data_IF_010646769396
#
_entry.id   IF_010646769396
#
_cell.length_a   1.000
_cell.length_b   1.000
_cell.length_c   1.000
_cell.angle_alpha   90.00
_cell.angle_beta   90.00
_cell.angle_gamma   90.00
#
_symmetry.space_group_name_H-M   'P 1'
#
loop_
_entity.id
_entity.type
_entity.pdbx_description
1 polymer ?
#
# COMPACT_ATOMS: atom_id res chain seq x y z
N UNK A 1 14.69 5.66 -25.89
CA UNK A 1 13.16 6.30 -25.15
C UNK A 1 12.24 5.23 -24.48
N UNK A 2 12.61 5.10 -23.01
CA UNK A 2 11.98 3.85 -22.68
C UNK A 2 10.48 4.29 -22.15
N UNK A 3 9.69 3.49 -22.60
CA UNK A 3 8.48 2.95 -22.36
C UNK A 3 7.96 3.84 -20.91
N UNK A 4 7.08 4.97 -21.11
CA UNK A 4 6.77 5.32 -19.40
C UNK A 4 5.74 4.42 -19.23
N UNK A 5 5.88 3.80 -18.21
CA UNK A 5 4.65 3.07 -17.82
C UNK A 5 3.67 4.30 -17.17
N UNK A 6 2.73 4.57 -18.05
CA UNK A 6 1.59 5.27 -18.13
C UNK A 6 0.17 4.49 -17.87
N UNK A 7 -0.42 4.55 -16.71
CA UNK A 7 -1.10 3.68 -16.05
C UNK A 7 -2.76 4.81 -16.27
N UNK A 8 -3.58 4.15 -16.91
CA UNK A 8 -5.23 5.27 -16.60
C UNK A 8 -6.00 4.38 -15.90
N UNK A 9 -6.44 5.66 -14.97
CA UNK A 9 -7.93 5.02 -13.54
C UNK A 9 -8.33 6.23 -14.04
N UNK A 10 -9.76 5.38 -13.39
CA UNK A 10 -11.15 6.29 -13.15
C UNK A 10 -10.94 6.92 -11.97
N UNK A 11 -11.53 7.92 -11.64
CA UNK A 11 -11.92 8.91 -10.36
C UNK A 11 -12.16 8.07 -9.03
N UNK A 12 -13.14 6.93 -9.66
CA UNK A 12 -13.46 6.32 -7.94
C UNK A 12 -12.14 5.11 -8.00
N UNK A 13 -11.54 4.47 -9.03
CA UNK A 13 -9.95 3.42 -8.69
C UNK A 13 -9.70 4.66 -8.25
N UNK A 14 -8.78 5.48 -8.59
CA UNK A 14 -7.77 6.68 -7.73
C UNK A 14 -8.22 6.86 -6.44
N UNK A 15 -9.59 7.13 -6.25
CA UNK A 15 -10.05 7.14 -5.02
C UNK A 15 -9.76 5.93 -3.72
N UNK A 16 -9.96 4.88 -4.79
CA UNK A 16 -9.84 3.50 -3.83
C UNK A 16 -8.51 3.07 -3.61
N UNK A 17 -7.63 3.54 -4.49
CA UNK A 17 -6.40 3.15 -4.94
C UNK A 17 -6.12 4.09 -3.28
N UNK A 18 -6.45 5.49 -3.35
CA UNK A 18 -5.52 6.11 -1.87
C UNK A 18 -6.34 5.57 -0.78
N UNK A 19 -7.59 5.43 -0.76
CA UNK A 19 -7.96 4.35 0.57
C UNK A 19 -7.22 3.46 0.77
N UNK A 20 -6.86 2.31 0.00
CA UNK A 20 -5.72 1.32 0.21
C UNK A 20 -4.21 1.88 1.08
N UNK A 21 -4.05 2.78 0.30
CA UNK A 21 -2.16 3.47 1.04
C UNK A 21 -2.96 4.06 2.27
N UNK A 22 -3.84 5.03 2.44
CA UNK A 22 -4.02 5.63 3.90
C UNK A 22 -4.00 4.19 5.14
N UNK A 23 -4.85 3.46 4.01
CA UNK A 23 -5.19 2.34 4.92
C UNK A 23 -4.42 1.50 5.92
N UNK A 24 -3.37 1.33 4.99
CA UNK A 24 -2.35 0.66 5.43
C UNK A 24 -1.17 1.56 6.56
N UNK A 25 -1.34 3.02 6.34
CA UNK A 25 -0.30 3.60 7.30
C UNK A 25 -0.45 3.30 8.86
N UNK A 26 0.36 3.95 9.63
CA UNK A 26 -0.17 3.92 10.97
C UNK A 26 -0.80 4.69 11.23
N UNK A 27 -1.59 5.67 12.68
CA UNK A 27 -2.44 6.22 12.71
C UNK A 27 -1.52 7.81 12.84
N UNK A 28 -0.56 7.90 13.28
CA UNK A 28 0.19 9.28 13.28
C UNK A 28 0.46 9.60 12.06
N UNK A 29 1.02 8.34 10.94
CA UNK A 29 1.05 8.91 9.84
C UNK A 29 -0.21 9.42 8.73
N UNK A 30 -1.56 8.97 9.14
CA UNK A 30 -2.85 9.30 8.65
C UNK A 30 -2.80 10.89 9.03
N UNK A 31 -3.21 11.20 10.21
CA UNK A 31 -3.08 12.21 11.07
C UNK A 31 -2.25 12.87 10.81
N UNK A 32 -1.02 12.50 10.15
CA UNK A 32 -0.01 14.13 9.55
C UNK A 32 -0.44 14.14 7.95
N UNK A 33 -0.57 13.23 7.51
CA UNK A 33 -0.86 13.59 6.06
C UNK A 33 -1.28 14.04 5.34
N UNK A 34 -3.06 13.43 6.07
CA UNK A 34 -4.33 14.16 6.10
C UNK A 34 -4.44 15.27 6.19
N UNK A 35 -3.73 15.77 7.64
CA UNK A 35 -3.73 17.03 7.92
C UNK A 35 -3.46 18.23 6.96
N UNK A 36 -2.36 17.44 6.71
CA UNK A 36 -1.48 18.87 5.82
C UNK A 36 -2.13 19.34 4.22
N UNK A 37 -2.63 18.39 4.23
CA UNK A 37 -3.71 18.11 3.12
C UNK A 37 -4.71 18.96 3.09
N UNK A 38 -5.46 18.70 3.60
CA UNK A 38 -7.00 19.27 4.46
C UNK A 38 -6.53 20.95 4.41
N UNK A 39 -5.58 20.95 5.36
CA UNK A 39 -5.35 22.62 5.69
C UNK A 39 -4.87 23.13 4.08
N UNK A 40 -4.16 22.51 3.11
CA UNK A 40 -4.00 22.86 1.80
C UNK A 40 -4.82 22.99 1.19
N UNK A 41 -6.21 22.59 1.21
CA UNK A 41 -7.49 23.27 0.32
C UNK A 41 -8.63 23.58 1.06
N UNK A 42 -8.95 23.43 2.09
CA UNK A 42 -10.08 23.89 2.84
C UNK A 42 -9.46 24.96 3.97
N UNK A 43 -10.55 25.86 4.41
CA UNK A 43 -10.45 26.42 5.24
C UNK A 43 -10.98 26.17 6.72
N UNK A 44 -10.28 24.84 6.89
CA UNK A 44 -11.29 24.30 8.31
C UNK A 44 -10.36 24.39 9.23
N UNK A 45 -10.79 24.78 10.70
CA UNK A 45 -9.65 24.87 11.67
C UNK A 45 -9.42 23.30 11.87
N UNK A 46 -8.13 22.99 12.00
CA UNK A 46 -7.36 21.16 12.00
C UNK A 46 -6.77 21.33 13.35
N UNK A 47 -7.09 20.84 14.43
CA UNK A 47 -6.38 20.42 15.21
C UNK A 47 -5.97 19.07 15.80
N UNK A 48 -4.18 18.78 15.10
CA UNK A 48 -3.69 17.39 15.74
C UNK A 48 -3.78 17.17 17.21
N UNK A 49 -4.48 15.53 17.45
CA UNK A 49 -4.57 15.57 19.00
C UNK A 49 -4.57 14.24 18.86
N UNK A 50 -4.15 13.70 20.29
CA UNK A 50 -3.95 12.41 21.10
C UNK A 50 -4.80 11.62 21.92
N UNK A 51 -5.89 11.38 21.95
CA UNK A 51 -6.60 11.19 23.46
C UNK A 51 -7.48 10.00 23.07
N UNK A 52 -7.72 9.06 23.99
CA UNK A 52 -8.98 8.27 24.55
C UNK A 52 -9.97 8.42 23.73
N UNK A 53 -11.14 8.17 22.37
CA UNK A 53 -11.62 8.41 21.55
C UNK A 53 -13.01 7.93 22.47
N UNK A 54 -13.37 6.95 23.85
CA UNK A 54 -13.97 6.35 24.51
C UNK A 54 -13.58 6.29 25.50
N UNK A 55 -14.21 6.67 26.70
CA UNK A 55 -13.66 6.73 28.22
C UNK A 55 -13.36 5.07 28.71
N UNK A 56 -13.78 4.14 28.18
CA UNK A 56 -13.64 2.52 27.97
C UNK A 56 -12.17 2.05 26.93
N UNK A 57 -11.51 3.44 26.17
CA UNK A 57 -10.32 2.63 25.51
C UNK A 57 -9.63 2.51 26.54
N UNK A 58 -8.65 1.30 25.92
CA UNK A 58 -7.64 1.17 26.95
C UNK A 58 -5.91 1.85 26.18
N UNK A 59 -6.28 2.18 24.95
CA UNK A 59 -5.69 2.96 23.95
C UNK A 59 -6.07 4.10 23.47
N UNK A 60 -4.43 5.01 23.51
CA UNK A 60 -4.86 6.23 22.59
C UNK A 60 -4.77 6.61 21.40
N UNK A 61 -5.60 7.38 20.94
CA UNK A 61 -5.83 7.16 18.87
C UNK A 61 -5.05 8.54 18.49
N UNK A 62 -4.59 8.56 17.74
CA UNK A 62 -3.73 9.98 16.93
C UNK A 62 -5.47 9.90 16.06
N UNK A 63 -5.51 11.38 15.87
CA UNK A 63 -6.92 11.82 15.20
C UNK A 63 -6.47 13.59 14.75
N UNK A 64 -7.74 13.88 13.99
CA UNK A 64 -7.72 15.60 13.42
C UNK A 64 -9.11 15.75 14.66
N UNK A 65 -9.21 16.53 15.37
CA UNK A 65 -10.25 17.50 15.56
C UNK A 65 -10.68 18.78 14.09
N UNK A 66 -11.66 17.97 13.30
CA UNK A 66 -12.33 19.40 12.33
C UNK A 66 -13.68 19.56 12.66
N UNK A 67 -13.40 21.19 12.69
CA UNK A 67 -14.70 22.41 12.21
C UNK A 67 -14.97 22.49 11.53
N UNK A 68 -16.44 22.45 11.68
CA UNK A 68 -17.02 22.95 10.39
C UNK A 68 -18.50 23.42 10.36
N UNK A 69 -18.47 24.46 10.67
CA UNK A 69 -20.17 25.38 10.34
C UNK A 69 -20.76 25.04 12.11
N UNK A 70 -20.38 24.98 12.95
CA UNK A 70 -20.59 24.82 14.13
C UNK A 70 -20.86 23.10 14.59
N UNK A 71 -20.20 22.06 13.96
CA UNK A 71 -20.24 20.95 14.38
C UNK A 71 -18.67 20.40 14.57
N UNK A 72 -17.84 20.19 15.81
CA UNK A 72 -16.65 19.59 15.82
C UNK A 72 -16.14 18.12 15.89
N UNK A 73 -15.94 17.82 14.98
CA UNK A 73 -15.97 16.03 15.57
C UNK A 73 -14.45 15.92 15.25
N UNK A 74 -13.97 14.85 16.33
CA UNK A 74 -12.63 13.91 16.33
C UNK A 74 -12.80 12.76 15.62
N UNK A 75 -11.70 13.04 14.24
CA UNK A 75 -11.59 11.60 13.22
C UNK A 75 -10.03 10.83 13.32
N UNK A 76 -10.10 9.43 13.81
CA UNK A 76 -9.23 8.63 14.04
C UNK A 76 -9.38 7.54 13.15
N UNK A 77 -7.91 6.63 13.09
CA UNK A 77 -8.10 5.77 12.35
C UNK A 77 -9.19 5.53 10.65
N UNK A 78 -10.03 4.70 10.60
CA UNK A 78 -11.07 4.41 9.39
C UNK A 78 -11.90 5.66 9.12
N UNK A 79 -12.39 6.02 10.31
CA UNK A 79 -12.78 7.36 10.32
C UNK A 79 -12.37 8.52 9.62
N UNK A 80 -11.46 8.54 9.97
CA UNK A 80 -10.05 9.88 9.13
C UNK A 80 -9.94 9.44 7.76
N UNK A 81 -10.12 8.59 7.19
CA UNK A 81 -9.99 8.18 5.79
C UNK A 81 -10.66 8.58 5.00
N UNK A 82 -11.98 7.49 5.50
CA UNK A 82 -13.33 8.02 4.79
C UNK A 82 -13.93 9.39 5.10
N UNK A 83 -13.74 10.48 5.89
CA UNK A 83 -14.15 11.31 5.62
C UNK A 83 -13.16 12.80 4.87
N UNK A 84 -11.57 11.77 5.20
CA UNK A 84 -10.76 12.58 3.90
C UNK A 84 -11.23 12.40 2.53
N UNK A 85 -11.60 11.29 2.11
CA UNK A 85 -12.50 10.47 0.87
C UNK A 85 -13.09 11.63 0.47
N UNK A 86 -14.28 11.14 1.33
CA UNK A 86 -15.60 11.89 1.47
C UNK A 86 -15.54 13.17 0.97
N UNK A 87 -14.64 13.94 1.47
CA UNK A 87 -13.91 15.44 1.32
C UNK A 87 -13.06 15.61 -0.58
N UNK A 88 -12.30 14.65 -0.51
CA UNK A 88 -11.78 14.91 -2.01
C UNK A 88 -12.50 14.71 -2.95
N UNK A 89 -13.68 13.52 -2.67
CA UNK A 89 -14.51 12.87 -3.77
C UNK A 89 -15.67 14.44 -4.22
N UNK A 90 -15.94 15.11 -3.41
CA UNK A 90 -16.82 16.19 -3.68
C UNK A 90 -15.55 17.12 -4.45
N UNK A 91 -14.57 17.29 -4.85
CA UNK A 91 -13.59 17.94 -5.39
C UNK A 91 -13.58 17.52 -6.86
N UNK A 92 -13.31 18.92 -8.02
CA UNK A 92 -12.89 18.76 -9.17
C UNK A 92 -11.64 18.02 -9.41
N UNK A 93 -11.92 17.15 -10.64
CA UNK A 93 -10.78 16.19 -10.77
C UNK A 93 -8.82 16.82 -10.79
N UNK A 94 -8.97 18.04 -10.67
CA UNK A 94 -7.44 18.47 -11.11
C UNK A 94 -6.90 18.26 -9.27
N UNK A 95 -7.97 18.77 -8.36
CA UNK A 95 -7.78 18.67 -7.24
C UNK A 95 -7.24 17.26 -6.56
N UNK A 96 -8.43 15.89 -7.04
CA UNK A 96 -7.91 14.61 -6.89
C UNK A 96 -6.86 14.51 -7.36
N UNK A 97 -6.04 14.76 -8.92
CA UNK A 97 -5.03 14.43 -9.28
C UNK A 97 -3.88 15.09 -8.31
N UNK A 98 -3.92 16.04 -7.64
CA UNK A 98 -2.81 16.95 -6.88
C UNK A 98 -2.38 16.25 -6.04
N UNK A 99 -4.03 15.64 -5.34
CA UNK A 99 -3.81 15.13 -3.95
C UNK A 99 -3.36 13.35 -3.96
N UNK A 100 -3.93 12.78 -4.87
CA UNK A 100 -3.30 11.29 -5.39
C UNK A 100 -1.47 11.97 -6.12
N UNK A 101 -1.06 12.92 -6.44
CA UNK A 101 0.38 12.64 -6.59
C UNK A 101 0.99 13.20 -5.51
N UNK A 102 0.71 13.55 -4.36
CA UNK A 102 1.27 14.14 -3.14
C UNK A 102 1.29 12.79 -2.34
N UNK A 103 0.09 12.11 -1.98
CA UNK A 103 -0.01 10.81 -1.46
C UNK A 103 1.01 9.33 -2.31
N UNK A 104 0.59 9.34 -3.40
CA UNK A 104 1.09 8.27 -4.02
C UNK A 104 2.54 8.39 -4.52
N UNK A 105 3.14 9.87 -4.79
CA UNK A 105 4.50 10.13 -4.80
C UNK A 105 4.98 9.78 -5.84
N UNK A 106 3.79 10.04 -7.04
CA UNK A 106 3.89 9.89 -8.60
C UNK A 106 3.45 11.04 -9.25
N UNK A 107 3.08 11.13 -10.62
CA UNK A 107 2.43 12.52 -10.87
C UNK A 107 1.47 12.09 -11.67
N UNK A 108 0.43 12.39 -11.35
CA UNK A 108 -1.01 11.91 -11.85
C UNK A 108 -1.49 13.82 -12.65
N UNK A 109 -1.97 13.01 -13.59
CA UNK A 109 -2.73 14.41 -13.95
C UNK A 109 -4.51 13.86 -14.91
N UNK A 110 -5.10 15.02 -14.94
CA UNK A 110 -6.33 14.60 -15.74
C UNK A 110 -6.13 13.88 -16.79
N UNK A 111 -6.70 13.07 -17.14
CA UNK A 111 -7.15 12.39 -18.90
C UNK A 111 -8.20 12.26 -18.74
N UNK A 112 -8.80 11.94 -19.84
CA UNK A 112 -10.11 11.51 -20.52
C UNK A 112 -9.61 9.34 -21.04
N UNK A 113 -10.75 8.67 -20.77
CA UNK A 113 -10.83 7.49 -21.44
C UNK A 113 -10.59 7.31 -22.88
N UNK A 114 -9.47 6.66 -23.33
CA UNK A 114 -9.71 7.18 -25.03
C UNK A 114 -10.75 6.01 -25.49
N UNK A 115 -11.52 5.46 -24.98
CA UNK A 115 -12.95 5.29 -25.53
C UNK A 115 -14.45 5.39 -25.08
N UNK A 116 -14.37 5.55 -23.93
CA UNK A 116 -15.68 6.12 -23.43
C UNK A 116 -15.76 7.61 -23.17
N UNK A 117 -14.44 8.53 -23.11
CA UNK A 117 -14.47 10.02 -22.76
C UNK A 117 -14.50 10.10 -21.16
N UNK A 118 -14.57 9.20 -20.11
CA UNK A 118 -14.69 9.15 -19.08
C UNK A 118 -13.60 10.01 -18.36
N UNK A 119 -14.02 10.82 -17.23
CA UNK A 119 -12.77 11.59 -16.67
C UNK A 119 -12.20 10.47 -15.68
N UNK A 120 -10.75 10.58 -15.78
CA UNK A 120 -9.77 10.14 -14.87
C UNK A 120 -8.36 10.30 -15.03
N UNK A 121 -7.63 9.75 -14.12
CA UNK A 121 -5.67 9.84 -14.37
C UNK A 121 -4.87 9.15 -14.66
N UNK A 122 -4.41 9.87 -15.96
CA UNK A 122 -3.01 9.23 -16.14
C UNK A 122 -1.84 9.60 -15.38
N UNK A 123 -1.55 8.43 -14.40
CA UNK A 123 -0.33 8.17 -13.77
C UNK A 123 1.03 7.78 -14.34
N UNK A 124 1.88 8.63 -14.17
CA UNK A 124 3.20 8.18 -14.69
C UNK A 124 3.87 6.93 -13.31
N UNK A 125 3.58 5.91 -13.21
CA UNK A 125 3.71 5.33 -12.07
C UNK A 125 5.40 5.01 -11.99
N UNK A 126 6.10 5.05 -12.94
CA UNK A 126 7.58 5.25 -12.60
C UNK A 126 8.16 3.40 -12.15
N UNK A 127 7.41 2.50 -12.37
CA UNK A 127 7.69 1.06 -12.06
C UNK A 127 8.62 0.41 -12.77
N UNK A 128 8.88 0.87 -14.30
CA UNK A 128 9.97 0.61 -15.30
C UNK A 128 11.37 1.29 -14.82
N UNK A 129 11.30 1.69 -13.63
CA UNK A 129 12.73 1.91 -12.97
C UNK A 129 12.96 0.82 -12.14
N UNK A 130 11.86 0.34 -11.35
CA UNK A 130 12.52 -1.06 -10.24
C UNK A 130 12.96 -2.01 -10.89
N UNK A 131 14.03 -2.56 -10.38
CA UNK A 131 14.62 -3.36 -11.04
C UNK A 131 15.19 -4.50 -9.55
N UNK A 132 14.28 -6.20 -9.10
CA UNK A 132 14.52 -6.63 -8.19
C UNK A 132 15.95 -6.83 -7.88
N UNK A 133 16.81 -6.62 -6.86
CA UNK A 133 18.18 -7.02 -7.23
C UNK A 133 18.47 -8.17 -6.60
N UNK A 134 17.50 -9.03 -5.61
CA UNK A 134 17.16 -10.28 -5.20
C UNK A 134 17.94 -9.81 -3.73
N UNK A 135 18.20 -8.89 -2.83
CA UNK A 135 18.65 -8.88 -1.84
C UNK A 135 17.80 -9.36 -0.29
N UNK A 136 16.81 -10.20 -1.03
CA UNK A 136 15.79 -10.44 0.39
C UNK A 136 14.80 -9.68 0.86
N UNK A 137 15.13 -8.55 1.11
CA UNK A 137 14.51 -7.53 1.96
C UNK A 137 13.01 -8.08 2.35
N UNK A 138 12.71 -7.69 0.94
CA UNK A 138 10.92 -7.42 1.12
C UNK A 138 10.34 -9.30 1.38
N UNK A 139 11.25 -10.30 1.13
CA UNK A 139 10.92 -11.16 1.73
C UNK A 139 11.42 -12.15 2.54
N UNK A 140 11.73 -11.28 3.27
CA UNK A 140 12.23 -11.92 4.68
C UNK A 140 11.55 -11.04 5.64
N UNK A 141 11.54 -9.65 5.51
CA UNK A 141 11.63 -8.59 6.69
C UNK A 141 9.86 -8.12 6.74
N UNK A 142 9.28 -8.45 5.68
CA UNK A 142 7.96 -7.88 5.40
C UNK A 142 6.90 -8.80 5.90
N UNK A 143 6.37 -8.83 6.70
CA UNK A 143 5.18 -9.89 7.17
C UNK A 143 4.07 -10.16 5.98
N UNK A 144 3.85 -9.18 5.89
CA UNK A 144 2.80 -8.62 4.47
C UNK A 144 3.05 -9.11 2.90
N UNK A 145 4.49 -9.53 3.07
CA UNK A 145 5.06 -10.70 1.94
C UNK A 145 4.70 -12.08 1.88
N UNK A 146 4.76 -12.38 2.80
CA UNK A 146 4.51 -13.82 3.46
C UNK A 146 3.54 -14.34 4.31
N UNK A 147 2.87 -13.76 4.88
CA UNK A 147 1.87 -13.97 5.82
C UNK A 147 0.41 -13.03 5.00
N UNK A 148 0.18 -13.87 4.09
CA UNK A 148 -1.07 -13.41 3.38
C UNK A 148 -2.39 -14.58 2.75
N UNK A 149 -3.36 -13.79 2.91
CA UNK A 149 -4.24 -14.39 1.63
C UNK A 149 -4.15 -14.25 0.11
N UNK A 150 -3.65 -15.53 -0.91
CA UNK A 150 -4.12 -15.05 -2.45
C UNK A 150 -5.54 -15.74 -3.02
N UNK A 151 -5.29 -14.78 -4.25
CA UNK A 151 -6.79 -15.35 -4.65
C UNK A 151 -6.99 -16.50 -5.22
N UNK A 152 -7.89 -16.70 -5.59
CA UNK A 152 -8.66 -18.25 -6.27
C UNK A 152 -7.81 -18.93 -7.52
N UNK A 153 -7.19 -18.07 -8.46
CA UNK A 153 -7.24 -18.15 -9.47
C UNK A 153 -5.52 -18.31 -9.46
N UNK A 154 -4.75 -18.42 -8.25
CA UNK A 154 -3.60 -18.66 -8.44
C UNK A 154 -3.46 -20.35 -7.18
N UNK A 155 -4.34 -20.78 -6.90
CA UNK A 155 -4.84 -21.62 -6.05
C UNK A 155 -5.65 -22.83 -6.95
N UNK A 156 -6.24 -22.73 -7.97
CA UNK A 156 -6.18 -23.13 -9.26
C UNK A 156 -5.46 -23.28 -10.55
N UNK A 157 -4.33 -22.11 -10.60
CA UNK A 157 -3.14 -22.27 -11.44
C UNK A 157 -2.27 -23.69 -10.41
N UNK A 158 -1.88 -23.78 -9.20
CA UNK A 158 -0.88 -24.78 -8.76
C UNK A 158 -1.69 -26.40 -8.60
N UNK A 159 -2.91 -26.61 -8.62
CA UNK A 159 -3.98 -27.41 -8.95
C UNK A 159 -3.57 -28.23 -10.39
N UNK A 160 -3.30 -26.99 -11.23
CA UNK A 160 -3.18 -27.31 -13.30
C UNK A 160 -1.83 -27.65 -13.38
N UNK A 161 -0.67 -27.33 -12.41
CA UNK A 161 0.38 -27.94 -12.80
C UNK A 161 1.06 -28.51 -11.92
N UNK A 162 -0.05 -29.30 -11.16
CA UNK A 162 0.15 -30.34 -9.98
C UNK A 162 1.04 -29.92 -8.99
N UNK A 163 1.64 -28.88 -8.59
CA UNK A 163 2.00 -28.41 -7.41
C UNK A 163 1.42 -28.13 -6.40
N UNK A 164 1.59 -29.92 -5.89
CA UNK A 164 1.12 -30.48 -4.34
C UNK A 164 1.98 -29.66 -3.63
N UNK A 165 3.27 -29.45 -3.82
CA UNK A 165 4.43 -28.95 -2.86
C UNK A 165 3.88 -28.08 -2.51
N UNK A 166 3.31 -26.73 -2.91
CA UNK A 166 3.01 -25.73 -3.16
C UNK A 166 1.08 -25.87 -2.25
N UNK A 167 0.88 -26.50 -2.93
CA UNK A 167 -0.95 -26.61 -2.71
C UNK A 167 -0.93 -27.06 -0.27
N UNK A 168 0.16 -28.04 -0.48
CA UNK A 168 0.22 -28.80 1.33
C UNK A 168 0.48 -27.24 2.15
N UNK A 169 1.01 -25.76 1.66
CA UNK A 169 1.04 -24.79 2.27
C UNK A 169 0.37 -23.39 2.12
N UNK A 170 -0.99 -24.03 1.47
CA UNK A 170 -1.97 -23.64 1.35
C UNK A 170 -3.40 -23.86 2.49
N UNK A 171 -3.79 -22.74 3.23
CA UNK A 171 -4.89 -22.87 4.00
C UNK A 171 -5.90 -22.28 3.73
N UNK A 172 -7.51 -22.97 2.87
CA UNK A 172 -8.36 -22.56 2.41
C UNK A 172 -9.62 -22.50 3.67
N UNK A 173 -9.79 -21.45 4.16
CA UNK A 173 -11.22 -21.13 5.19
C UNK A 173 -11.92 -20.25 4.76
N UNK A 174 -13.41 -20.01 4.72
CA UNK A 174 -14.29 -19.29 4.31
C UNK A 174 -13.83 -18.09 3.60
N UNK A 175 -13.23 -19.35 2.55
CA UNK A 175 -13.56 -18.54 0.98
C UNK A 175 -11.97 -17.38 1.03
N UNK A 176 -11.05 -17.57 1.98
CA UNK A 176 -9.44 -17.24 1.67
C UNK A 176 -8.48 -18.19 1.84
N UNK A 177 -7.84 -18.01 1.22
CA UNK A 177 -6.51 -18.89 1.09
C UNK A 177 -5.43 -18.77 1.39
N UNK A 178 -5.63 -18.35 2.86
CA UNK A 178 -4.18 -17.99 3.57
C UNK A 178 -2.98 -18.86 3.19
N UNK A 179 -1.75 -18.22 3.02
CA UNK A 179 -0.45 -18.93 2.88
C UNK A 179 0.64 -17.96 3.52
N UNK A 180 1.98 -18.70 3.87
CA UNK A 180 2.32 -20.13 3.85
C UNK A 180 2.17 -20.35 5.12
N UNK A 181 1.13 -21.65 5.58
CA UNK A 181 0.89 -22.52 6.86
C UNK A 181 1.77 -23.29 7.02
N UNK A 182 2.18 -24.02 7.82
CA UNK A 182 3.18 -24.95 8.08
C UNK A 182 2.08 -26.49 7.75
N UNK A 183 2.29 -26.90 6.93
CA UNK A 183 1.30 -28.17 7.02
C UNK A 183 1.48 -29.22 7.83
N UNK A 184 2.18 -29.28 8.93
CA UNK A 184 2.70 -30.05 10.13
C UNK A 184 2.45 -29.25 11.09
N UNK A 185 2.17 -27.98 11.00
CA UNK A 185 1.41 -27.56 12.55
C UNK A 185 0.46 -26.92 12.55
N UNK A 186 0.12 -26.51 11.40
CA UNK A 186 -1.21 -25.50 11.37
C UNK A 186 -0.97 -23.91 11.43
N UNK A 187 0.60 -23.81 11.79
CA UNK A 187 0.46 -22.41 12.11
C UNK A 187 0.97 -21.71 11.04
N UNK A 188 0.89 -19.91 10.75
CA UNK A 188 1.50 -19.42 10.34
C UNK A 188 3.00 -19.17 10.66
N UNK A 189 3.99 -19.78 8.94
CA UNK A 189 5.00 -19.24 9.01
C UNK A 189 5.40 -17.73 9.76
N UNK A 190 7.07 -17.50 9.92
CA UNK A 190 7.68 -16.68 10.08
C UNK A 190 8.64 -16.12 9.46
N UNK A 191 8.40 -16.55 8.30
CA UNK A 191 9.70 -17.03 7.05
C UNK A 191 9.12 -17.50 5.90
N UNK A 192 9.20 -16.91 4.42
CA UNK A 192 8.70 -17.55 3.33
C UNK A 192 9.49 -19.35 3.45
N UNK A 193 8.54 -19.77 3.25
CA UNK A 193 9.25 -21.25 3.03
C UNK A 193 9.94 -21.81 2.02
N UNK A 194 9.97 -20.79 0.59
CA UNK A 194 10.35 -21.03 -0.66
C UNK A 194 11.50 -20.09 -0.85
N UNK A 195 12.08 -19.29 -0.38
CA UNK A 195 13.37 -18.37 -0.10
C UNK A 195 14.33 -18.98 0.39
N UNK A 196 15.26 -19.04 -0.24
CA UNK A 196 16.89 -19.85 -0.27
C UNK A 196 17.68 -18.79 -0.59
N UNK A 197 18.99 -18.34 0.28
CA UNK A 197 19.99 -17.91 0.05
C UNK A 197 20.80 -18.36 -0.67
N UNK A 198 21.72 -17.97 -2.12
CA UNK A 198 22.66 -17.98 -2.58
C UNK A 198 23.62 -18.76 -2.16
N UNK A 199 24.40 -19.74 -2.11
CA UNK A 199 25.57 -19.98 -1.40
C UNK A 199 26.95 -18.93 -2.20
N UNK A 200 27.80 -19.05 -0.53
CA UNK A 200 28.42 -17.62 -0.99
C UNK A 200 27.89 -16.31 -1.57
N UNK A 201 27.25 -16.10 -2.05
CA UNK A 201 26.68 -14.62 -2.29
C UNK A 201 25.30 -14.25 -1.44
N UNK A 202 25.32 -12.59 -1.71
CA UNK A 202 24.04 -11.75 -0.82
C UNK A 202 23.18 -11.50 -1.52
N UNK A 203 22.98 -12.93 -2.23
CA UNK A 203 21.36 -13.16 -2.93
C UNK A 203 20.27 -14.19 -2.65
N UNK A 204 19.39 -13.88 -2.70
CA UNK A 204 18.35 -14.84 -2.61
C UNK A 204 17.52 -15.00 -3.49
N UNK A 205 17.48 -16.06 -3.63
CA UNK A 205 16.23 -17.29 -4.83
C UNK A 205 14.66 -17.40 -4.72
N UNK A 206 14.18 -17.14 -5.11
CA UNK A 206 12.68 -18.04 -4.70
C UNK A 206 12.74 -19.49 -5.56
N UNK A 207 12.03 -20.68 -4.63
CA UNK A 207 11.96 -21.83 -5.52
C UNK A 207 10.63 -21.94 -6.26
N UNK A 208 9.83 -21.36 -6.03
CA UNK A 208 8.50 -21.03 -7.05
C UNK A 208 8.87 -19.70 -7.75
N UNK A 209 9.52 -19.33 -8.33
CA UNK A 209 9.85 -18.27 -8.76
C UNK A 209 8.70 -18.12 -10.18
N UNK A 210 8.51 -19.04 -11.14
CA UNK A 210 7.79 -19.42 -11.97
C UNK A 210 6.43 -19.25 -12.17
N UNK A 211 5.80 -19.43 -10.80
CA UNK A 211 4.72 -19.59 -10.27
C UNK A 211 4.50 -19.31 -8.99
N UNK A 212 5.00 -17.94 -9.04
CA UNK A 212 4.97 -17.17 -7.63
C UNK A 212 3.14 -16.90 -7.59
N UNK A 213 2.90 -16.83 -6.25
CA UNK A 213 1.16 -15.80 -6.16
C UNK A 213 1.40 -14.30 -6.60
N UNK A 214 0.39 -14.14 -7.30
CA UNK A 214 0.35 -12.44 -7.74
C UNK A 214 0.25 -11.30 -6.93
N UNK A 215 0.01 -11.69 -5.27
CA UNK A 215 0.90 -11.39 -4.38
C UNK A 215 2.12 -11.16 -4.44
N UNK A 216 2.96 -12.00 -4.66
CA UNK A 216 4.36 -11.79 -4.85
C UNK A 216 5.12 -11.14 -6.16
N UNK A 217 4.33 -11.84 -7.53
CA UNK A 217 4.83 -11.20 -8.63
C UNK A 217 4.39 -9.68 -8.61
N UNK A 218 3.76 -9.08 -8.08
CA UNK A 218 2.94 -7.63 -7.90
C UNK A 218 3.92 -6.81 -6.84
N UNK A 219 5.13 -7.46 -6.17
CA UNK A 219 5.84 -6.70 -5.21
C UNK A 219 7.21 -5.72 -6.17
N UNK A 220 7.37 -5.13 -5.60
CA UNK A 220 6.37 -4.09 -4.92
C UNK A 220 4.78 -3.33 -5.66
N UNK A 221 3.94 -3.23 -4.84
CA UNK A 221 2.68 -2.60 -5.29
C UNK A 221 2.45 -1.68 -5.85
N UNK A 222 3.55 -0.54 -5.36
CA UNK A 222 3.55 0.83 -6.13
C UNK A 222 5.03 1.58 -5.91
N UNK A 223 5.48 2.77 -6.40
CA UNK A 223 6.94 2.90 -6.04
C UNK A 223 7.29 3.75 -4.56
N UNK A 224 5.86 4.24 -4.14
CA UNK A 224 5.76 4.74 -2.45
C UNK A 224 6.08 3.52 -1.63
N UNK A 225 5.27 2.37 -1.93
CA UNK A 225 5.06 0.89 -1.32
C UNK A 225 6.71 0.77 -1.45
N UNK A 226 7.59 0.72 -2.49
CA UNK A 226 8.96 0.38 -2.45
C UNK A 226 9.91 1.24 -1.93
N UNK A 227 9.43 2.52 -1.88
CA UNK A 227 10.40 3.64 -1.05
C UNK A 227 10.30 3.30 0.61
N UNK A 228 8.94 3.64 1.16
CA UNK A 228 8.46 2.89 2.17
C UNK A 228 9.39 2.21 2.94
N UNK A 229 9.65 1.00 2.27
CA UNK A 229 10.03 -0.22 2.74
C UNK A 229 11.62 -0.19 2.52
N UNK A 230 12.40 0.62 2.09
CA UNK A 230 13.68 0.96 1.93
C UNK A 230 14.10 -0.15 0.48
N UNK A 231 13.37 -0.45 -0.52
CA UNK A 231 13.65 -1.23 -1.07
C UNK A 231 14.88 -0.73 -1.92
N UNK A 232 15.87 -1.63 -1.98
CA UNK A 232 17.56 -1.46 -2.82
C UNK A 232 17.09 -1.98 -4.30
N UNK A 233 15.76 -2.00 -4.96
CA UNK A 233 15.57 -2.19 -6.43
C UNK A 233 15.18 -0.81 -6.96
N UNK A 234 14.84 0.12 -6.05
CA UNK A 234 14.74 1.22 -6.72
C UNK A 234 16.12 2.22 -6.20
N UNK A 235 16.71 2.62 -7.55
CA UNK A 235 18.15 3.18 -7.00
C UNK A 235 17.57 4.86 -6.47
N UNK A 236 18.13 4.90 -5.83
CA UNK A 236 17.79 6.15 -4.86
C UNK A 236 19.19 6.77 -4.86
N UNK A 237 18.74 7.35 -6.22
CA UNK A 237 19.44 8.71 -6.32
C UNK A 237 19.23 9.99 -5.56
N UNK A 238 17.54 10.00 -4.78
CA UNK A 238 17.05 10.64 -3.82
C UNK A 238 16.81 10.16 -2.84
N UNK A 239 17.41 10.03 -1.66
CA UNK A 239 17.08 9.49 -0.42
C UNK A 239 16.40 11.00 -0.30
N UNK A 240 14.81 10.80 -0.25
CA UNK A 240 13.76 12.49 0.74
C UNK A 240 15.10 12.04 1.63
N UNK A 241 15.72 13.51 2.29
CA UNK A 241 16.17 13.61 3.51
C UNK A 241 14.89 13.36 4.45
N UNK A 242 14.42 12.44 4.99
CA UNK A 242 13.63 12.45 6.18
C UNK A 242 15.13 12.86 7.46
N UNK A 243 15.20 14.35 7.38
CA UNK A 243 16.14 14.47 8.60
C UNK A 243 15.28 14.25 9.88
N UNK A 244 15.82 13.48 10.73
CA UNK A 244 15.55 13.79 11.84
C UNK A 244 14.82 14.78 12.48
N UNK A 245 13.52 13.81 13.30
CA UNK A 245 12.61 14.32 14.10
C UNK A 245 14.46 14.69 15.09
N UNK A 246 14.49 15.86 16.24
CA UNK A 246 15.16 15.80 16.77
C UNK A 246 14.08 14.81 18.10
N UNK A 247 15.01 14.29 18.76
CA UNK A 247 14.96 13.44 19.99
C UNK A 247 14.98 14.84 20.76
N UNK A 248 14.17 15.11 21.66
CA UNK A 248 14.12 15.63 23.41
C UNK A 248 15.01 15.94 23.77
#
# INVERSE_FOLDING_TARGET
MGKKCLKFVSISEALEELKNTLMMQSEVQKQKEIGLIIESFEEFEIRKDLLKAHPSDLIERHGLWIESDDNKKFYYGIELVEFFLDLLNSKPSEAIGKVYSKIEWVSANVAKHQKTGANGLLIKTEMEKFKCVQCGHCCLDLSDAYQTSVPDFDVIRWECENRYDILEWVDSFAGLNDIWVNPKTGESVNRCPWLRKLPKKDKYICKIHETKPKHCLNFPKSKRHALENGCKGFHTKYAFNNTALPES
#
